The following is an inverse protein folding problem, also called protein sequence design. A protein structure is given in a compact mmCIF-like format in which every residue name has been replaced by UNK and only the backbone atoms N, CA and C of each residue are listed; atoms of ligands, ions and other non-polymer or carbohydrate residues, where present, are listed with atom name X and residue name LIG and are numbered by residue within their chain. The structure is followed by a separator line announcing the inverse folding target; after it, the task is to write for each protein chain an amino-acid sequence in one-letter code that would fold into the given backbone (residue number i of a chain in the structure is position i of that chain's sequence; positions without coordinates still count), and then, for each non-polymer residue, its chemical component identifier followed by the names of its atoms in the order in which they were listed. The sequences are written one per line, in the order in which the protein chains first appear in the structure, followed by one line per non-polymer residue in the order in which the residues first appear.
data_IF_375343467423
#
_entry.id   IF_375343467423
#
_cell.length_a   1.000
_cell.length_b   1.000
_cell.length_c   1.000
_cell.angle_alpha   90.00
_cell.angle_beta   90.00
_cell.angle_gamma   90.00
#
_symmetry.space_group_name_H-M   'P 1'
#
loop_
_entity.id
_entity.type
_entity.pdbx_description
1 polymer ?
#
# COMPACT_ATOMS: atom_id res chain seq x y z
N UNK A 1 17.39 -0.41 19.34
CA UNK A 1 16.43 0.80 19.08
C UNK A 1 14.86 0.15 19.31
N UNK A 2 14.82 0.14 20.44
CA UNK A 2 12.83 0.09 20.76
C UNK A 2 11.88 0.97 20.16
N UNK A 3 11.44 0.08 19.09
CA UNK A 3 9.72 0.79 18.92
C UNK A 3 9.28 0.37 19.79
N UNK A 4 8.95 0.84 20.49
CA UNK A 4 7.58 0.69 21.53
C UNK A 4 6.66 0.62 20.55
N UNK A 5 6.35 -0.50 20.65
CA UNK A 5 5.17 -1.75 20.18
C UNK A 5 3.82 -0.86 20.47
N UNK A 6 3.25 -0.80 19.50
CA UNK A 6 2.33 -0.16 19.62
C UNK A 6 1.17 -0.86 20.97
N UNK A 7 1.53 -0.47 21.85
CA UNK A 7 0.57 -1.18 23.09
C UNK A 7 -0.55 -0.36 23.69
N UNK A 8 -1.53 -0.72 22.99
CA UNK A 8 -3.27 -0.04 23.64
C UNK A 8 -3.05 1.34 22.95
N UNK A 9 -2.90 1.85 21.60
CA UNK A 9 -3.83 2.75 21.18
C UNK A 9 -4.89 2.85 20.58
N UNK A 10 -6.02 2.54 21.34
CA UNK A 10 -7.44 2.38 21.05
C UNK A 10 -8.08 1.55 21.58
N UNK A 11 -8.56 1.80 23.36
CA UNK A 11 -9.37 1.43 23.84
C UNK A 11 -10.05 -0.20 23.46
N UNK A 12 -10.16 -0.88 21.90
CA UNK A 12 -11.42 -2.03 22.15
C UNK A 12 -11.02 -2.72 20.44
N UNK A 13 -9.74 -2.29 19.99
CA UNK A 13 -9.49 -2.95 18.80
C UNK A 13 -8.27 -4.12 18.69
N UNK A 14 -8.26 -5.06 18.79
CA UNK A 14 -6.95 -5.92 18.95
C UNK A 14 -6.69 -5.81 17.74
N UNK A 15 -4.87 -6.10 17.56
CA UNK A 15 -3.99 -5.26 16.57
C UNK A 15 -4.75 -6.83 15.47
N UNK A 16 -5.04 -7.65 15.47
CA UNK A 16 -5.90 -8.89 14.82
C UNK A 16 -6.57 -8.30 13.92
N UNK A 17 -7.53 -7.73 14.32
CA UNK A 17 -8.84 -7.42 14.04
C UNK A 17 -8.34 -6.37 12.90
N UNK A 18 -7.63 -5.24 13.71
CA UNK A 18 -6.42 -4.08 12.36
C UNK A 18 -6.15 -4.76 11.28
N UNK A 19 -5.55 -5.63 11.98
CA UNK A 19 -4.88 -6.17 10.07
C UNK A 19 -5.85 -6.89 9.29
N UNK A 20 -6.99 -7.29 9.40
CA UNK A 20 -7.95 -7.98 8.85
C UNK A 20 -8.90 -6.41 8.20
N UNK A 21 -9.05 -5.83 8.94
CA UNK A 21 -10.08 -5.04 8.37
C UNK A 21 -9.20 -3.65 7.30
N UNK A 22 -8.27 -3.62 7.40
CA UNK A 22 -6.87 -3.04 6.75
C UNK A 22 -7.05 -4.12 5.25
N UNK A 23 -6.62 -5.33 5.68
CA UNK A 23 -6.41 -6.15 4.49
C UNK A 23 -8.14 -6.20 3.65
N UNK A 24 -8.92 -6.08 4.05
CA UNK A 24 -10.26 -5.99 3.51
C UNK A 24 -10.71 -4.78 2.57
N UNK A 25 -10.01 -3.43 3.38
CA UNK A 25 -10.42 -2.17 2.62
C UNK A 25 -8.92 -2.32 1.26
N UNK A 26 -8.25 -3.19 1.57
CA UNK A 26 -6.61 -3.33 0.35
C UNK A 26 -7.04 -3.71 -0.31
N UNK A 27 -8.01 -5.14 -0.61
CA UNK A 27 -9.06 -5.97 -0.94
C UNK A 27 -9.44 -5.40 -2.35
N UNK A 28 -10.51 -4.58 -1.35
CA UNK A 28 -11.80 -3.88 -2.14
C UNK A 28 -10.60 -2.60 -2.86
N UNK A 29 -9.96 -1.92 -2.40
CA UNK A 29 -9.03 -1.35 -3.53
C UNK A 29 -8.78 -1.69 -4.97
N UNK A 30 -8.09 -2.92 -4.92
CA UNK A 30 -7.08 -3.68 -5.49
C UNK A 30 -8.36 -4.22 -6.54
N UNK A 31 -9.36 -4.85 -5.83
CA UNK A 31 -10.97 -5.10 -7.02
C UNK A 31 -11.02 -3.87 -7.62
N UNK A 32 -11.63 -2.47 -6.88
CA UNK A 32 -11.51 -1.50 -7.51
C UNK A 32 -11.28 -1.05 -9.14
N UNK A 33 -9.16 -0.84 -8.47
CA UNK A 33 -8.71 -0.54 -9.99
C UNK A 33 -8.71 -2.05 -10.85
N UNK A 34 -8.72 -3.27 -10.47
CA UNK A 34 -8.61 -4.19 -11.56
C UNK A 34 -10.35 -4.05 -12.59
N UNK A 35 -10.97 -3.45 -11.95
CA UNK A 35 -12.26 -3.32 -12.85
C UNK A 35 -12.52 -1.92 -13.30
N UNK A 36 -11.56 -0.90 -12.74
CA UNK A 36 -11.97 0.20 -13.40
C UNK A 36 -11.34 1.15 -14.95
N UNK A 37 -9.38 0.67 -13.85
CA UNK A 37 -8.98 0.38 -15.19
C UNK A 37 -8.93 0.12 -16.47
N UNK A 38 -9.58 -0.83 -16.86
CA UNK A 38 -9.24 -1.16 -18.04
C UNK A 38 -10.65 -0.38 -19.07
N UNK A 39 -11.82 -0.01 -18.23
CA UNK A 39 -12.53 1.09 -18.51
C UNK A 39 -12.28 2.56 -19.10
N UNK A 40 -11.10 3.29 -17.81
CA UNK A 40 -10.82 4.00 -18.05
C UNK A 40 -9.69 4.32 -19.34
N UNK A 41 -8.61 3.58 -19.46
CA UNK A 41 -7.92 3.52 -20.56
C UNK A 41 -8.41 3.22 -21.56
N UNK A 42 -9.48 2.43 -21.61
CA UNK A 42 -10.15 1.90 -23.27
C UNK A 42 -10.75 3.43 -23.46
N UNK A 43 -11.32 4.05 -22.43
CA UNK A 43 -12.65 5.16 -22.86
C UNK A 43 -11.27 6.33 -23.40
N UNK A 44 -10.03 6.47 -22.45
CA UNK A 44 -8.87 7.76 -22.66
C UNK A 44 -8.50 7.08 -25.11
N UNK A 45 -8.67 5.94 -25.10
CA UNK A 45 -7.85 5.66 -26.39
C UNK A 45 -8.98 5.18 -27.60
N UNK A 46 -10.53 5.31 -26.93
CA UNK A 46 -11.39 5.36 -27.86
C UNK A 46 -12.17 7.28 -28.18
N UNK A 47 -12.49 7.50 -26.86
CA UNK A 47 -12.87 8.90 -26.99
C UNK A 47 -12.09 9.92 -27.85
N UNK A 48 -10.19 9.65 -27.66
CA UNK A 48 -9.77 10.35 -27.86
C UNK A 48 -8.63 10.26 -28.97
N UNK A 49 -9.90 10.63 -29.61
CA UNK A 49 -9.31 10.40 -31.40
C UNK A 49 -7.85 11.25 -31.84
N UNK A 50 -7.01 11.96 -31.31
CA UNK A 50 -6.24 12.12 -30.92
C UNK A 50 -4.88 12.07 -30.76
N UNK A 51 -4.91 10.81 -30.10
CA UNK A 51 -3.95 10.19 -28.97
C UNK A 51 -3.26 9.16 -30.31
N UNK A 52 -2.01 10.01 -30.37
CA UNK A 52 -0.85 8.81 -32.04
C UNK A 52 -1.23 7.46 -30.99
N UNK A 53 -0.88 6.43 -32.42
CA UNK A 53 -0.46 5.22 -32.33
C UNK A 53 0.37 4.70 -30.61
N UNK A 54 1.28 5.54 -30.73
CA UNK A 54 2.75 5.27 -29.59
C UNK A 54 1.94 5.96 -28.76
N UNK A 55 1.10 6.65 -27.86
CA UNK A 55 0.54 7.09 -26.68
C UNK A 55 -0.86 6.13 -26.01
N UNK A 56 -1.11 5.69 -27.11
CA UNK A 56 -2.31 4.43 -26.88
C UNK A 56 -1.14 3.22 -26.60
N UNK A 57 -0.23 2.89 -26.91
CA UNK A 57 -0.01 1.81 -26.60
C UNK A 57 0.65 1.92 -25.14
N UNK A 58 1.62 3.21 -25.09
CA UNK A 58 2.21 3.66 -23.68
C UNK A 58 0.93 3.54 -22.90
N UNK A 59 -0.31 3.60 -23.28
CA UNK A 59 -1.66 3.60 -21.80
C UNK A 59 -1.94 2.33 -21.60
N UNK A 60 -1.49 1.48 -22.96
CA UNK A 60 -2.06 0.40 -22.23
C UNK A 60 -0.84 -0.54 -21.48
N UNK A 61 0.04 -0.19 -21.54
CA UNK A 61 1.42 -0.83 -20.83
C UNK A 61 1.30 -0.19 -19.50
N UNK A 62 1.15 1.26 -19.68
CA UNK A 62 0.95 1.41 -17.67
C UNK A 62 -0.62 1.04 -17.21
N UNK A 63 -1.50 0.70 -17.78
CA UNK A 63 -2.90 -0.52 -17.36
C UNK A 63 -2.17 -1.98 -17.29
N UNK A 64 -1.38 -2.25 -18.04
CA UNK A 64 -1.07 -3.92 -17.65
C UNK A 64 0.14 -3.78 -16.40
N UNK A 65 0.73 -2.98 -16.08
CA UNK A 65 1.27 -2.47 -14.96
C UNK A 65 0.27 -2.28 -13.62
N UNK A 66 -0.68 -1.32 -13.82
CA UNK A 66 -1.56 -1.64 -13.00
C UNK A 66 -2.49 -2.38 -12.53
N UNK A 67 -2.75 -3.45 -13.66
CA UNK A 67 -3.22 -4.97 -13.06
C UNK A 67 -2.49 -5.76 -12.60
N UNK A 68 -0.90 -5.86 -13.08
CA UNK A 68 -0.19 -6.36 -12.41
C UNK A 68 0.35 -6.42 -10.69
N UNK A 69 0.36 -4.87 -10.95
CA UNK A 69 0.62 -4.81 -9.49
C UNK A 69 -0.42 -4.86 -8.13
N UNK A 70 -1.44 -4.50 -9.05
CA UNK A 70 -2.71 -5.22 -8.10
C UNK A 70 -3.28 -6.74 -7.63
N UNK A 71 -2.77 -7.50 -8.76
CA UNK A 71 -3.19 -8.75 -8.65
C UNK A 71 -1.91 -9.28 -7.50
N UNK A 72 -0.49 -8.57 -7.66
CA UNK A 72 0.16 -9.12 -6.34
C UNK A 72 -0.04 -8.69 -5.23
N UNK A 73 -0.54 -7.10 -5.17
CA UNK A 73 -1.05 -6.38 -3.90
C UNK A 73 -2.21 -7.49 -3.27
N UNK A 74 -2.73 -8.31 -3.98
CA UNK A 74 -4.04 -8.80 -3.92
C UNK A 74 -3.54 -9.97 -2.90
N UNK A 75 -2.67 -10.82 -3.42
CA UNK A 75 -2.07 -12.01 -3.05
C UNK A 75 -1.35 -11.58 -1.70
N UNK A 76 -0.62 -10.59 -1.95
CA UNK A 76 0.26 -10.46 -0.90
C UNK A 76 -0.65 -10.10 0.89
N UNK A 77 -1.89 -9.39 0.15
CA UNK A 77 -2.82 -9.23 1.19
C UNK A 77 -3.29 -10.29 1.63
N UNK A 78 -3.53 -10.96 1.13
CA UNK A 78 -4.85 -12.64 1.40
C UNK A 78 -3.23 -13.36 1.98
N UNK A 79 -1.97 -13.56 1.78
CA UNK A 79 -0.88 -14.04 2.38
C UNK A 79 -1.02 -13.24 4.31
N UNK A 80 -1.35 -11.86 4.18
CA UNK A 80 -1.17 -11.36 5.30
C UNK A 80 -2.46 -11.66 6.19
N UNK A 81 -3.48 -11.79 5.68
CA UNK A 81 -4.85 -12.02 6.28
C UNK A 81 -4.12 -13.77 6.66
N UNK A 82 -4.01 -14.58 6.01
CA UNK A 82 -3.55 -15.84 6.65
C UNK A 82 -2.87 -15.78 7.57
N UNK A 83 -1.66 -15.21 7.53
CA UNK A 83 -0.67 -15.27 8.53
C UNK A 83 -0.66 -14.94 9.81
N UNK A 84 -2.07 -13.64 9.89
CA UNK A 84 -2.72 -13.25 11.03
C UNK A 84 -3.57 -14.57 11.68
N UNK A 85 -4.32 -15.26 10.74
CA UNK A 85 -5.20 -15.64 11.65
C UNK A 85 -4.53 -17.27 11.74
N UNK A 86 -3.56 -17.50 11.19
CA UNK A 86 -2.88 -18.59 11.42
C UNK A 86 -1.84 -18.63 12.21
N UNK A 87 -1.67 -17.18 12.90
CA UNK A 87 -0.28 -17.39 13.59
C UNK A 87 1.12 -17.17 13.36
N UNK A 88 1.09 -17.34 11.90
CA UNK A 88 2.68 -18.14 11.18
C UNK A 88 2.92 -16.38 10.65
N UNK A 89 4.30 -15.99 11.78
CA UNK A 89 4.35 -14.40 11.44
C UNK A 89 5.84 -14.57 10.09
N UNK A 90 5.78 -15.74 9.54
CA UNK A 90 6.40 -15.90 7.79
C UNK A 90 5.87 -15.71 6.88
N UNK A 91 4.53 -15.95 7.35
CA UNK A 91 3.54 -15.39 5.95
C UNK A 91 3.23 -13.89 5.71
N UNK A 92 3.75 -13.69 6.84
CA UNK A 92 3.08 -11.75 6.79
C UNK A 92 4.25 -11.37 6.48
N UNK A 93 5.71 -11.67 6.10
CA UNK A 93 6.74 -10.89 6.07
C UNK A 93 6.62 -10.18 4.20
N UNK A 94 6.62 -10.82 3.51
CA UNK A 94 6.33 -10.39 1.77
C UNK A 94 5.93 -9.38 1.58
N UNK A 95 4.06 -8.94 2.20
CA UNK A 95 3.38 -7.73 2.03
C UNK A 95 4.13 -6.64 3.09
N UNK A 96 5.20 -6.82 4.29
CA UNK A 96 5.90 -5.68 4.93
C UNK A 96 6.77 -5.46 4.46
N UNK A 97 7.82 -6.46 4.11
CA UNK A 97 8.88 -6.03 3.16
C UNK A 97 8.72 -5.04 1.69
N UNK A 98 7.16 -5.19 0.90
CA UNK A 98 7.01 -4.68 0.14
C UNK A 98 6.81 -3.34 -0.04
N UNK A 99 5.65 -3.18 1.62
CA UNK A 99 4.76 -2.29 2.28
C UNK A 99 6.63 -1.33 2.75
N UNK A 100 7.08 -1.49 2.71
CA UNK A 100 8.71 -0.90 3.41
C UNK A 100 9.14 -0.06 2.25
N UNK A 101 9.34 -0.88 1.32
CA UNK A 101 9.57 -0.81 -0.05
C UNK A 101 9.32 0.50 -1.15
N UNK A 102 7.70 0.67 -0.51
CA UNK A 102 6.79 1.53 -0.96
C UNK A 102 6.91 2.79 -0.47
N UNK A 103 6.62 2.61 0.64
CA UNK A 103 6.87 3.57 1.61
C UNK A 103 8.08 4.50 1.17
N UNK A 104 9.83 3.97 1.14
CA UNK A 104 10.79 4.42 0.70
C UNK A 104 10.47 5.59 -0.81
N UNK A 105 10.11 4.57 -1.52
CA UNK A 105 9.90 5.42 -2.97
C UNK A 105 9.01 6.13 -3.01
N UNK A 106 7.54 6.00 -2.24
CA UNK A 106 6.76 7.26 -2.15
C UNK A 106 7.65 8.45 -1.69
N UNK A 107 8.05 8.21 -0.37
CA UNK A 107 8.83 9.29 -0.14
C UNK A 107 9.68 10.06 -1.13
N UNK A 108 10.56 9.15 -1.84
CA UNK A 108 11.56 9.78 -2.90
C UNK A 108 10.67 10.33 -3.93
N UNK A 109 9.36 9.92 -4.42
CA UNK A 109 8.43 10.46 -5.52
C UNK A 109 7.87 11.96 -4.87
N UNK A 110 7.12 11.55 -3.61
CA UNK A 110 7.02 13.09 -2.99
C UNK A 110 7.74 14.27 -3.28
N UNK A 111 8.93 14.18 -2.99
CA UNK A 111 9.82 15.00 -2.80
C UNK A 111 10.67 15.64 -3.88
N UNK A 112 10.51 14.68 -4.91
CA UNK A 112 10.94 14.91 -6.44
C UNK A 112 9.99 15.69 -7.15
N UNK A 113 8.75 15.39 -6.79
CA UNK A 113 7.53 15.67 -7.81
C UNK A 113 7.23 17.45 -6.77
N UNK A 114 7.82 17.44 -5.91
CA UNK A 114 7.06 18.44 -4.62
C UNK A 114 8.27 20.00 -5.45
N UNK A 115 9.48 19.49 -5.54
CA UNK A 115 10.89 20.07 -6.31
C UNK A 115 10.30 20.71 -7.88
N UNK A 116 10.21 19.90 -8.40
CA UNK A 116 9.71 19.63 -10.08
C UNK A 116 8.58 21.02 -9.52
N UNK A 117 7.43 20.69 -8.86
CA UNK A 117 6.21 21.18 -9.31
C UNK A 117 6.27 22.57 -8.59
N UNK A 118 7.28 23.38 -8.06
CA UNK A 118 8.30 24.63 -7.22
C UNK A 118 8.72 25.16 -8.45
N UNK A 119 9.25 24.41 -9.31
CA UNK A 119 9.73 25.13 -10.75
C UNK A 119 8.57 26.27 -11.38
N UNK A 120 7.39 25.51 -11.44
CA UNK A 120 5.84 26.22 -12.16
C UNK A 120 5.23 26.67 -11.19
N UNK A 121 4.87 26.54 -9.86
CA UNK A 121 3.86 26.84 -9.22
C UNK A 121 4.19 26.49 -7.50
N UNK A 122 3.96 27.46 -6.47
CA UNK A 122 4.44 27.71 -5.38
C UNK A 122 3.00 26.90 -4.80
N UNK A 123 2.06 27.01 -5.43
CA UNK A 123 0.10 26.56 -4.68
C UNK A 123 0.54 24.75 -5.25
N UNK A 124 1.19 24.26 -6.89
CA UNK A 124 1.44 22.95 -6.97
C UNK A 124 2.19 22.50 -6.26
N UNK A 125 3.68 23.21 -5.67
CA UNK A 125 4.41 22.54 -4.54
C UNK A 125 3.89 22.26 -3.23
N UNK A 126 2.90 22.92 -2.62
CA UNK A 126 2.48 23.20 -1.48
C UNK A 126 1.05 22.11 -1.29
N UNK A 127 0.23 21.64 -2.45
CA UNK A 127 -0.53 20.64 -2.13
C UNK A 127 0.01 19.46 -2.37
N UNK A 128 0.93 19.37 -3.64
CA UNK A 128 1.71 18.09 -3.40
C UNK A 128 2.53 17.05 -2.53
N UNK A 129 3.11 18.67 -1.92
CA UNK A 129 3.54 18.39 -0.53
C UNK A 129 2.66 17.94 0.62
N UNK A 130 2.20 18.37 0.83
CA UNK A 130 1.06 18.08 1.79
C UNK A 130 0.25 16.67 1.42
N UNK A 131 -0.01 16.81 0.00
CA UNK A 131 -0.73 15.56 0.19
C UNK A 131 -0.26 13.83 0.33
N UNK A 132 1.07 14.51 -0.38
CA UNK A 132 1.97 13.12 -0.17
C UNK A 132 2.51 12.75 1.07
N UNK A 133 2.87 14.01 2.06
CA UNK A 133 3.08 13.42 3.52
C UNK A 133 2.21 12.79 4.15
N UNK A 134 0.64 13.30 4.29
CA UNK A 134 -0.77 12.25 4.41
C UNK A 134 -0.99 11.34 4.18
N UNK A 135 -0.52 11.15 2.46
CA UNK A 135 -0.60 9.90 2.10
C UNK A 135 0.51 9.09 2.59
N UNK A 136 1.72 9.32 2.76
CA UNK A 136 2.67 8.53 3.28
C UNK A 136 2.57 8.50 4.79
N UNK A 137 2.34 9.54 5.45
CA UNK A 137 1.90 9.05 6.90
C UNK A 137 0.72 8.06 7.19
N UNK A 138 -0.67 7.73 6.10
CA UNK A 138 -1.05 6.65 6.09
C UNK A 138 -0.28 5.23 5.72
N UNK A 139 0.35 5.44 4.82
CA UNK A 139 1.16 4.02 4.58
C UNK A 139 1.97 3.50 5.74
N UNK A 140 2.97 4.86 6.39
CA UNK A 140 3.76 4.35 7.39
C UNK A 140 2.58 3.67 8.54
N UNK A 141 1.47 4.32 8.72
CA UNK A 141 0.69 3.45 10.03
C UNK A 141 0.11 2.47 9.53
N UNK A 142 0.02 2.36 8.16
CA UNK A 142 -0.20 1.02 7.74
C UNK A 142 0.44 -0.55 8.43
N UNK A 143 1.45 0.48 7.71
CA UNK A 143 2.90 -0.73 7.77
C UNK A 143 3.07 -1.11 9.26
N UNK A 144 3.07 -0.01 10.12
CA UNK A 144 3.47 0.14 11.61
C UNK A 144 2.63 -1.27 12.56
N UNK A 145 0.92 -1.18 11.86
CA UNK A 145 -0.04 -1.95 12.46
C UNK A 145 0.30 -3.66 12.30
N UNK A 146 1.22 -3.77 10.99
CA UNK A 146 1.39 -5.15 10.34
C UNK A 146 2.09 -5.60 11.08
N UNK A 147 3.68 -5.10 11.17
CA UNK A 147 4.85 -4.96 11.34
C UNK A 147 4.49 -5.30 13.36
N UNK A 148 3.23 -4.48 13.61
CA UNK A 148 3.27 -4.64 15.41
C UNK A 148 2.29 -6.09 15.60
N UNK A 149 1.24 -6.31 14.22
CA UNK A 149 0.98 -7.70 14.80
C UNK A 149 1.66 -8.99 14.19
N UNK A 150 2.73 -9.07 13.90
CA UNK A 150 3.65 -10.18 13.56
C UNK A 150 4.77 -10.25 14.44
N UNK A 151 4.92 -9.08 15.43
CA UNK A 151 5.67 -8.87 16.53
C UNK A 151 5.05 -9.13 17.53
N UNK A 152 3.96 -9.43 17.61
CA UNK A 152 2.84 -9.84 18.57
C UNK A 152 2.48 -11.40 18.59
N UNK A 153 2.47 -12.03 17.20
CA UNK A 153 2.74 -13.46 17.53
C UNK A 153 3.63 -13.82 17.64
N UNK A 154 4.94 -13.22 16.41
CA UNK A 154 6.60 -14.09 17.34
C UNK A 154 6.71 -14.42 18.78
N UNK A 155 6.25 -12.69 19.59
CA UNK A 155 6.77 -12.83 20.58
C UNK A 155 5.72 -14.06 21.46
N UNK A 156 4.64 -14.64 20.80
CA UNK A 156 3.58 -15.48 21.82
C UNK A 156 4.06 -16.90 20.88
N UNK A 157 4.42 -17.08 20.12
CA UNK A 157 5.32 -18.22 19.75
C UNK A 157 6.84 -18.65 20.17
N UNK A 158 7.20 -17.76 20.72
CA UNK A 158 8.17 -17.78 22.11
C UNK A 158 8.44 -18.21 23.16
N UNK A 159 7.07 -17.76 23.74
CA UNK A 159 6.63 -18.10 25.15
C UNK A 159 6.15 -19.63 25.42
N UNK A 160 5.87 -20.04 24.27
CA UNK A 160 5.45 -21.98 24.56
C UNK A 160 6.26 -22.58 24.29
N UNK A 161 7.64 -22.12 24.01
CA UNK A 161 9.11 -23.04 24.30
C UNK A 161 9.62 -22.79 25.47
N UNK A 162 8.91 -22.20 26.62
CA UNK A 162 9.34 -22.18 27.92
C UNK A 162 8.70 -22.75 28.62
N UNK A 163 7.54 -23.92 28.74
CA UNK A 163 6.71 -24.54 29.33
C UNK A 163 6.71 -26.44 29.36
#
# INVERSE_FOLDING_TARGET
MAIKILKSFCVCCDLKSGVLVLGFLEILGSLGTLLVAPIIYREACTRGKSLGKTECAAAYTRMGGLIISSVITLVLTLLMIFGSQMENPLMMLPIIILKGVLILVTFVATWYLSIYAFIFSSASFSSILFAGNISGGIMLYIWLVICSRREEIKNKSGSSNCA
#
